data_IF_420861245024
#
_entry.id   IF_420861245024
#
_cell.length_a   1.000
_cell.length_b   1.000
_cell.length_c   1.000
_cell.angle_alpha   90.00
_cell.angle_beta   90.00
_cell.angle_gamma   90.00
#
_symmetry.space_group_name_H-M   'P 1'
#
loop_
_entity.id
_entity.type
_entity.pdbx_description
1 polymer ?
#
# COMPACT_ATOMS: atom_id res chain seq x y z
N UNK A 1 -0.78 -33.10 18.67
CA UNK A 1 -0.26 -31.62 18.60
C UNK A 1 -0.97 -30.91 17.48
N UNK A 2 -1.40 -30.08 17.62
CA UNK A 2 -2.44 -29.56 16.14
C UNK A 2 -1.62 -28.11 15.99
N UNK A 3 -0.55 -28.19 15.49
CA UNK A 3 0.27 -27.61 14.49
C UNK A 3 -0.94 -26.67 13.12
N UNK A 4 -1.46 -25.70 13.65
CA UNK A 4 -2.09 -24.60 12.73
C UNK A 4 -0.82 -24.33 12.14
N UNK A 5 -0.66 -24.09 10.60
CA UNK A 5 -0.02 -24.10 9.52
C UNK A 5 -1.37 -22.78 8.45
N UNK A 6 -1.40 -21.93 9.12
CA UNK A 6 -2.32 -21.41 8.00
C UNK A 6 -1.40 -21.00 6.86
N UNK A 7 -0.95 -21.58 5.97
CA UNK A 7 -0.12 -21.39 4.86
C UNK A 7 -1.18 -20.43 4.12
N UNK A 8 -0.69 -19.05 3.56
CA UNK A 8 -1.48 -18.15 2.95
C UNK A 8 -0.66 -16.96 2.85
N UNK A 9 0.87 -16.78 2.88
CA UNK A 9 1.69 -15.97 2.53
C UNK A 9 2.18 -16.44 1.36
N UNK A 10 2.22 -15.31 0.08
CA UNK A 10 2.63 -15.82 -1.16
C UNK A 10 4.56 -14.44 -0.96
N UNK A 11 5.43 -14.90 -1.33
CA UNK A 11 6.10 -14.12 -1.09
C UNK A 11 7.55 -14.25 -2.90
N UNK A 12 7.44 -13.21 -3.03
CA UNK A 12 7.96 -12.70 -4.61
C UNK A 12 9.33 -13.02 -4.23
N UNK A 13 10.07 -12.86 -5.20
CA UNK A 13 11.66 -13.30 -5.32
C UNK A 13 12.24 -11.64 -5.26
N UNK A 14 13.47 -11.59 -4.89
CA UNK A 14 14.10 -10.83 -4.45
C UNK A 14 14.62 -10.32 -5.96
N UNK A 15 13.92 -8.60 -6.38
CA UNK A 15 14.51 -8.18 -7.26
C UNK A 15 13.38 -9.24 -9.00
N UNK A 16 12.30 -9.66 -8.81
CA UNK A 16 11.70 -9.98 -9.25
C UNK A 16 11.10 -9.08 -10.28
N UNK A 17 10.56 -9.48 -11.70
CA UNK A 17 10.23 -8.61 -12.55
C UNK A 17 8.54 -9.24 -12.84
N UNK A 18 7.93 -8.77 -13.13
CA UNK A 18 6.51 -8.99 -13.75
C UNK A 18 6.23 -8.23 -14.51
N UNK A 19 5.93 -8.54 -15.81
CA UNK A 19 4.90 -8.04 -16.64
C UNK A 19 3.38 -8.06 -17.10
N UNK A 20 3.46 -9.45 -16.60
CA UNK A 20 1.82 -9.72 -16.34
C UNK A 20 1.05 -9.36 -14.79
N UNK A 21 -0.28 -9.22 -15.46
CA UNK A 21 -1.34 -9.05 -14.37
C UNK A 21 -0.95 -10.00 -12.58
N UNK A 22 -0.73 -9.64 -11.93
CA UNK A 22 -0.50 -10.94 -10.67
C UNK A 22 -1.82 -11.10 -9.52
N UNK A 23 -2.26 -11.91 -9.49
CA UNK A 23 -3.21 -12.65 -8.85
C UNK A 23 -3.01 -13.40 -7.92
N UNK A 24 -3.05 -13.11 -6.02
CA UNK A 24 -2.51 -13.83 -5.47
C UNK A 24 -3.78 -13.35 -3.74
N UNK A 25 -3.95 -15.33 -4.05
CA UNK A 25 -4.63 -15.47 -2.91
C UNK A 25 -4.52 -15.73 -1.53
N UNK A 26 -4.36 -14.67 -0.98
CA UNK A 26 -3.68 -14.58 0.54
C UNK A 26 -2.84 -13.08 0.65
N UNK A 27 -1.87 -13.29 1.51
CA UNK A 27 -1.50 -12.06 1.97
C UNK A 27 -0.19 -12.22 1.16
N UNK A 28 0.79 -10.93 0.44
CA UNK A 28 1.00 -10.79 -0.51
C UNK A 28 2.77 -10.24 0.36
N UNK A 29 3.92 -10.87 0.29
CA UNK A 29 5.19 -10.16 0.53
C UNK A 29 5.81 -9.74 -0.54
N UNK A 30 5.83 -8.19 -0.90
CA UNK A 30 7.06 -7.74 -2.17
C UNK A 30 8.34 -7.69 -1.70
N UNK A 31 9.49 -7.90 -1.80
CA UNK A 31 10.75 -8.41 -1.55
C UNK A 31 11.41 -6.31 -1.97
N UNK A 32 12.50 -5.88 -1.66
CA UNK A 32 12.84 -4.91 -2.43
C UNK A 32 13.47 -4.76 -3.59
N UNK A 33 12.89 -3.65 -4.04
CA UNK A 33 13.20 -3.36 -5.42
C UNK A 33 12.30 -4.33 -6.46
N UNK A 34 11.30 -4.90 -6.06
CA UNK A 34 10.22 -5.73 -7.29
C UNK A 34 9.71 -4.84 -8.17
N UNK A 35 9.64 -5.41 -9.53
CA UNK A 35 9.23 -4.17 -10.27
C UNK A 35 7.52 -5.30 -10.69
N UNK A 36 6.58 -4.51 -11.12
CA UNK A 36 5.60 -4.87 -11.70
C UNK A 36 4.76 -3.80 -13.14
N UNK A 37 4.95 -4.23 -13.78
CA UNK A 37 4.09 -3.36 -14.76
C UNK A 37 2.76 -3.32 -15.12
N UNK A 38 1.84 -4.34 -14.93
CA UNK A 38 0.48 -4.29 -14.86
C UNK A 38 -0.15 -4.76 -13.05
N UNK A 39 -1.31 -5.00 -13.34
CA UNK A 39 -2.29 -4.57 -12.03
C UNK A 39 -2.02 -5.78 -11.36
N UNK A 40 -1.93 -5.77 -9.73
CA UNK A 40 -2.12 -6.66 -8.88
C UNK A 40 -3.18 -6.63 -7.92
N UNK A 41 -3.95 -7.70 -7.83
CA UNK A 41 -4.79 -8.38 -7.33
C UNK A 41 -4.02 -9.54 -5.96
N UNK A 42 -4.99 -8.82 -4.62
CA UNK A 42 -4.35 -9.67 -3.28
C UNK A 42 -5.23 -9.91 -3.02
N UNK A 43 -6.38 -11.18 -2.43
CA UNK A 43 -7.24 -11.06 -1.74
C UNK A 43 -7.19 -10.91 -0.43
N UNK A 44 -5.92 -10.75 0.08
CA UNK A 44 -5.45 -10.38 1.55
C UNK A 44 -4.85 -9.16 1.48
N UNK A 45 -3.63 -9.25 2.63
CA UNK A 45 -2.71 -8.06 2.85
C UNK A 45 -1.84 -7.94 1.63
N UNK A 46 -1.32 -7.04 1.39
CA UNK A 46 0.24 -6.76 0.13
C UNK A 46 0.78 -5.83 1.42
N UNK A 47 1.95 -6.53 1.30
CA UNK A 47 3.24 -5.78 2.05
C UNK A 47 4.41 -5.40 1.24
N UNK A 48 4.66 -4.11 0.40
CA UNK A 48 5.35 -3.69 -0.52
C UNK A 48 6.77 -3.21 0.60
N UNK A 49 7.90 -3.87 0.38
CA UNK A 49 9.33 -3.80 1.04
C UNK A 49 9.62 -2.42 -0.18
N UNK A 50 10.58 -1.69 0.81
CA UNK A 50 11.39 -0.37 0.42
C UNK A 50 11.66 -0.40 -1.49
N UNK A 51 11.50 0.36 -2.36
CA UNK A 51 12.19 0.79 -3.57
C UNK A 51 11.34 -0.41 -4.31
N UNK A 52 10.33 -0.90 -4.10
CA UNK A 52 9.41 -1.24 -5.33
C UNK A 52 8.36 -0.65 -6.17
N UNK A 53 8.69 -0.77 -7.07
CA UNK A 53 7.60 -0.43 -8.48
C UNK A 53 6.26 -1.01 -9.10
N UNK A 54 5.54 -0.37 -8.98
CA UNK A 54 3.60 -0.85 -10.08
C UNK A 54 3.83 0.17 -10.42
N UNK A 55 3.52 -0.17 -11.84
CA UNK A 55 2.87 0.89 -12.49
C UNK A 55 1.34 0.69 -13.11
N UNK A 56 0.88 -0.67 -12.60
CA UNK A 56 -0.61 -0.94 -12.39
C UNK A 56 -1.51 -0.07 -11.23
N UNK A 57 -2.61 -0.83 -11.13
CA UNK A 57 -3.43 -1.03 -10.21
C UNK A 57 -3.02 -1.82 -8.99
N UNK A 58 -2.94 -1.16 -7.92
CA UNK A 58 -2.99 -1.97 -6.56
C UNK A 58 -4.78 -2.66 -5.75
N UNK A 59 -4.84 -3.26 -6.11
CA UNK A 59 -5.86 -4.20 -5.16
C UNK A 59 -6.25 -4.73 -3.94
N UNK A 60 -6.02 -4.78 -2.85
CA UNK A 60 -5.59 -5.46 -1.96
C UNK A 60 -7.04 -5.63 -0.75
N UNK A 61 -6.97 -6.35 0.31
CA UNK A 61 -7.96 -6.15 1.62
C UNK A 61 -7.43 -4.73 2.49
N UNK A 62 -5.64 -4.73 2.94
CA UNK A 62 -5.17 -4.17 3.20
C UNK A 62 -3.77 -4.32 2.97
N UNK A 63 -2.62 -3.66 4.02
CA UNK A 63 -1.52 -3.06 3.75
C UNK A 63 -0.71 -2.50 4.29
N UNK A 64 0.55 -2.82 3.77
CA UNK A 64 1.76 -1.80 4.42
C UNK A 64 2.76 -1.56 3.19
N UNK A 65 2.71 -0.44 2.84
CA UNK A 65 3.75 0.10 1.59
C UNK A 65 4.87 1.07 1.95
N UNK A 66 6.04 0.57 2.05
CA UNK A 66 7.30 0.85 2.56
C UNK A 66 7.83 1.78 2.20
N UNK A 67 8.92 2.43 2.19
CA UNK A 67 9.97 3.76 2.02
C UNK A 67 9.88 3.95 0.52
N UNK A 68 9.82 4.38 -0.02
CA UNK A 68 10.47 5.11 -1.25
C UNK A 68 9.56 4.29 -2.50
N UNK A 69 8.44 3.08 -2.16
CA UNK A 69 7.53 2.74 -3.09
C UNK A 69 7.00 3.63 -4.21
N UNK A 70 6.80 2.90 -5.61
CA UNK A 70 6.19 3.75 -6.20
C UNK A 70 4.98 3.02 -7.00
N UNK A 71 3.99 3.69 -6.35
CA UNK A 71 2.80 3.09 -7.48
C UNK A 71 2.11 4.36 -8.75
N UNK A 72 2.22 3.80 -9.56
CA UNK A 72 1.51 5.10 -10.70
C UNK A 72 0.23 4.85 -10.98
N UNK A 73 -0.11 4.08 -10.30
CA UNK A 73 -2.00 3.65 -10.37
C UNK A 73 -2.48 3.95 -9.53
N UNK A 74 -3.72 3.14 -9.14
CA UNK A 74 -4.70 3.11 -7.81
C UNK A 74 -4.39 2.23 -6.79
N UNK A 75 -3.91 2.48 -5.56
CA UNK A 75 -3.92 1.63 -4.44
C UNK A 75 -5.46 1.47 -4.22
N UNK A 76 -5.87 0.46 -3.87
CA UNK A 76 -7.93 0.35 -3.45
C UNK A 76 -7.50 -0.91 -2.75
N UNK A 77 -7.95 -0.11 -1.17
CA UNK A 77 -8.23 -1.21 0.03
C UNK A 77 -9.36 -1.26 -0.05
N UNK A 78 -10.23 -2.58 -0.01
CA UNK A 78 -11.28 -3.19 0.29
C UNK A 78 -12.04 -3.09 1.66
N UNK A 79 -11.44 -3.39 2.43
CA UNK A 79 -11.78 -3.77 4.37
C UNK A 79 -10.78 -3.37 5.03
N UNK A 80 -9.50 -3.95 4.79
CA UNK A 80 -8.27 -3.57 5.71
C UNK A 80 -7.76 -1.92 5.82
N UNK A 81 -6.82 -2.13 6.84
CA UNK A 81 -6.01 -0.80 7.02
C UNK A 81 -5.08 -0.13 5.73
N UNK A 82 -4.74 0.39 5.71
CA UNK A 82 -3.73 1.02 4.97
C UNK A 82 -2.51 2.03 5.61
N UNK A 83 -0.98 1.56 5.61
CA UNK A 83 -0.06 2.32 5.81
C UNK A 83 0.74 2.82 5.10
N UNK A 84 0.85 3.60 5.33
CA UNK A 84 1.85 4.13 3.80
C UNK A 84 3.07 5.17 4.41
N UNK A 85 4.05 4.18 4.30
CA UNK A 85 5.54 4.78 5.07
C UNK A 85 6.36 6.00 4.22
N UNK A 86 7.16 6.61 4.71
CA UNK A 86 8.15 7.67 4.19
C UNK A 86 8.43 7.89 2.89
N UNK A 87 8.10 8.79 2.09
CA UNK A 87 9.23 9.52 1.20
C UNK A 87 7.70 7.77 -0.46
N UNK A 88 6.92 7.45 0.39
CA UNK A 88 6.07 6.52 -0.69
C UNK A 88 5.24 7.24 -1.49
N UNK A 89 5.09 7.36 -3.00
CA UNK A 89 4.40 8.04 -4.00
C UNK A 89 3.52 7.34 -4.30
N UNK A 90 2.28 7.44 -4.30
CA UNK A 90 0.87 6.94 -4.51
C UNK A 90 -0.16 7.24 -5.45
N UNK A 91 -0.48 7.53 -6.93
CA UNK A 91 -1.28 8.32 -8.27
C UNK A 91 -2.67 8.43 -7.04
N UNK A 92 -3.03 7.23 -6.61
CA UNK A 92 -5.07 7.36 -6.18
C UNK A 92 -4.86 6.61 -4.45
N UNK A 93 -5.54 6.82 -3.46
CA UNK A 93 -5.15 6.06 -2.32
C UNK A 93 -6.65 6.14 -1.77
N UNK A 94 -7.58 4.58 -2.60
CA UNK A 94 -8.69 4.45 -1.98
C UNK A 94 -8.74 3.61 -0.57
N UNK A 95 -9.55 3.67 0.27
CA UNK A 95 -9.52 2.73 1.53
C UNK A 95 -10.89 3.11 2.13
N UNK A 96 -11.95 1.72 2.07
CA UNK A 96 -12.78 1.94 2.91
C UNK A 96 -12.57 1.83 4.70
N UNK A 97 -11.65 1.70 4.98
CA UNK A 97 -10.81 1.50 5.97
C UNK A 97 -10.10 2.79 6.33
N UNK A 98 -9.42 2.36 7.81
CA UNK A 98 -8.39 4.27 8.33
C UNK A 98 -6.90 3.76 7.56
N UNK A 99 -6.37 5.20 7.10
CA UNK A 99 -5.46 5.18 6.35
C UNK A 99 -4.50 5.73 7.09
N UNK A 100 -3.60 5.21 7.26
CA UNK A 100 -2.29 6.51 7.93
C UNK A 100 -1.10 6.16 7.26
N UNK A 101 -1.01 8.32 6.69
CA UNK A 101 0.01 8.55 5.72
C UNK A 101 1.55 9.10 6.44
N UNK A 102 2.15 8.41 6.72
CA UNK A 102 3.85 9.20 7.20
C UNK A 102 4.35 10.49 6.63
N UNK A 103 5.23 10.92 6.72
CA UNK A 103 5.74 12.30 6.36
C UNK A 103 6.50 11.88 4.99
N UNK A 104 6.89 12.80 3.56
CA UNK A 104 6.85 12.78 2.47
C UNK A 104 5.97 12.17 1.44
N UNK A 105 5.02 11.59 2.22
CA UNK A 105 4.12 10.85 1.05
C UNK A 105 3.71 11.55 -0.10
N UNK A 106 3.74 11.26 -0.72
CA UNK A 106 2.81 11.86 -2.52
C UNK A 106 1.89 11.15 -2.68
N UNK A 107 0.45 12.00 -3.61
CA UNK A 107 -0.47 11.14 -3.90
C UNK A 107 -1.56 12.67 -4.47
N UNK A 108 -2.03 12.21 -5.45
CA UNK A 108 -3.01 13.08 -6.23
C UNK A 108 -4.65 12.84 -5.31
N UNK A 109 -4.95 11.99 -4.78
CA UNK A 109 -5.94 12.03 -3.94
C UNK A 109 -5.96 10.96 -2.76
N UNK A 110 -6.73 10.73 -1.70
CA UNK A 110 -6.70 9.89 -0.68
C UNK A 110 -7.87 9.96 -0.11
N UNK A 111 -8.78 8.77 -0.30
CA UNK A 111 -9.51 8.12 0.24
C UNK A 111 -9.83 7.16 1.02
N UNK A 112 -10.50 7.82 2.58
CA UNK A 112 -10.39 6.96 3.89
C UNK A 112 -11.67 6.92 4.16
N UNK A 113 -11.43 6.48 5.15
CA UNK A 113 -12.48 6.30 6.50
C UNK A 113 -12.03 7.02 7.65
N UNK A 114 -11.03 6.98 7.90
CA UNK A 114 -10.74 7.50 9.38
C UNK A 114 -9.27 8.00 8.63
N UNK A 115 -8.48 9.51 8.61
CA UNK A 115 -7.10 9.20 8.05
C UNK A 115 -6.42 9.71 8.80
N UNK A 116 -4.79 9.12 9.11
CA UNK A 116 -4.56 10.11 10.06
C UNK A 116 -2.77 10.43 9.48
N UNK A 117 -2.77 11.48 9.16
CA UNK A 117 -1.48 11.92 8.41
C UNK A 117 -0.64 12.60 9.78
N UNK A 118 0.51 11.89 9.37
CA UNK A 118 1.75 11.62 10.53
C UNK A 118 2.84 12.61 9.91
N UNK A 119 3.17 14.08 9.78
CA UNK A 119 4.22 15.01 9.27
C UNK A 119 3.68 15.79 8.13
N UNK A 120 4.90 15.81 7.03
CA UNK A 120 4.11 17.13 6.09
C UNK A 120 4.09 16.09 5.03
N UNK A 121 2.32 15.92 3.94
CA UNK A 121 2.83 15.25 2.85
C UNK A 121 2.00 15.87 1.75
N UNK A 122 2.21 15.62 0.65
CA UNK A 122 1.60 16.29 -0.53
C UNK A 122 0.42 15.40 -0.99
N UNK A 123 -0.80 15.65 -0.90
CA UNK A 123 -1.90 15.39 -1.41
C UNK A 123 -2.76 16.57 -1.85
N UNK A 124 -3.07 15.99 -3.16
CA UNK A 124 -4.17 17.18 -4.39
C UNK A 124 -5.55 16.84 -3.33
N UNK A 125 -6.27 15.57 -3.40
CA UNK A 125 -7.27 15.98 -2.75
C UNK A 125 -7.29 15.28 -1.42
N UNK A 126 -7.81 15.43 -0.32
CA UNK A 126 -7.97 14.64 0.91
C UNK A 126 -9.46 14.42 1.28
N UNK A 127 -9.97 13.14 1.45
CA UNK A 127 -11.92 12.72 1.70
C UNK A 127 -11.83 11.69 3.01
N UNK A 128 -11.26 12.69 3.68
CA UNK A 128 -11.59 11.03 5.02
C UNK A 128 -12.91 11.47 5.96
N UNK A 129 -13.60 10.75 6.54
CA UNK A 129 -14.90 11.15 7.16
C UNK A 129 -14.40 11.29 8.52
N UNK A 130 -13.34 10.60 8.85
CA UNK A 130 -12.43 11.32 9.86
C UNK A 130 -11.33 11.50 9.43
N UNK A 131 -10.59 13.60 9.03
CA UNK A 131 -9.08 13.58 9.31
C UNK A 131 -8.61 14.22 10.63
N UNK A 132 -7.10 13.42 10.88
CA UNK A 132 -6.03 13.63 11.81
C UNK A 132 -4.89 13.96 11.38
N UNK A 133 -4.36 15.12 11.64
CA UNK A 133 -3.04 15.96 11.04
C UNK A 133 -2.48 15.94 12.36
N UNK A 134 -1.49 15.15 12.43
CA UNK A 134 -0.63 15.21 13.35
C UNK A 134 0.68 15.51 13.16
N UNK A 135 1.14 16.95 13.13
CA UNK A 135 2.48 18.05 12.88
C UNK A 135 3.52 17.78 14.12
N UNK A 136 3.99 16.96 14.71
CA UNK A 136 5.34 16.49 15.56
C UNK A 136 6.41 16.32 14.37
N UNK A 137 7.26 17.16 14.78
CA UNK A 137 8.70 17.32 14.53
C UNK A 137 9.15 16.13 15.09
N UNK A 138 9.49 14.99 14.57
CA UNK A 138 10.11 13.81 15.19
C UNK A 138 11.29 13.32 13.73
#
# INVERSE_FOLDING_TARGET
>A
MAVFVQDTLHMAERGSYYEGSVKIDGDFLVPPRTEFWKDIVVSGNIYLCPESHVKGNVTCKGGVICRGCVIEGDLIAEDGELRICDGASVHRIISTGDVFLRKDVISSEVRGNNILVMGKIQCGKLMGKNTRVVSGEY
#
